data_IF_601436923152
#
_entry.id   IF_601436923152
#
_cell.length_a   1.000
_cell.length_b   1.000
_cell.length_c   1.000
_cell.angle_alpha   90.00
_cell.angle_beta   90.00
_cell.angle_gamma   90.00
#
_symmetry.space_group_name_H-M   'P 1'
#
loop_
_entity.id
_entity.type
_entity.pdbx_description
1 polymer ?
#
# COMPACT_ATOMS: atom_id res chain seq x y z
N UNK A 1 75.82 20.32 -45.97
CA UNK A 1 74.29 20.76 -45.62
C UNK A 1 73.82 19.51 -45.34
N UNK A 2 74.08 19.04 -44.49
CA UNK A 2 73.43 17.40 -43.90
C UNK A 2 72.17 17.41 -43.56
N UNK A 3 71.48 17.09 -43.98
CA UNK A 3 69.72 16.51 -43.86
C UNK A 3 69.81 15.08 -42.94
N UNK A 4 69.25 15.45 -41.50
CA UNK A 4 69.17 14.74 -40.86
C UNK A 4 67.89 14.19 -40.81
N UNK A 5 67.11 12.64 -41.93
CA UNK A 5 66.29 12.05 -41.17
C UNK A 5 66.39 11.53 -40.31
N UNK A 6 65.15 12.08 -39.45
CA UNK A 6 64.73 11.34 -38.31
C UNK A 6 63.67 10.18 -38.80
N UNK A 7 64.44 8.94 -38.23
CA UNK A 7 63.57 8.11 -38.92
C UNK A 7 62.83 7.56 -37.53
N UNK A 8 61.30 7.83 -37.77
CA UNK A 8 60.20 7.54 -36.45
C UNK A 8 60.27 6.32 -36.73
N UNK A 9 60.55 5.59 -35.42
CA UNK A 9 60.36 4.25 -34.85
C UNK A 9 59.32 4.25 -33.93
N UNK A 10 58.37 3.25 -35.09
CA UNK A 10 57.19 3.45 -34.26
C UNK A 10 57.67 2.51 -33.13
N UNK A 11 57.27 2.72 -31.85
CA UNK A 11 56.98 2.35 -30.46
C UNK A 11 55.83 1.12 -30.83
N UNK A 12 56.31 0.04 -31.11
CA UNK A 12 55.15 -1.07 -31.09
C UNK A 12 54.98 -1.54 -29.59
N UNK A 13 54.32 -1.05 -29.13
CA UNK A 13 53.98 -1.65 -27.34
C UNK A 13 53.91 -2.83 -27.27
N UNK A 14 55.45 -3.63 -26.83
CA UNK A 14 55.38 -4.84 -26.59
C UNK A 14 54.37 -5.25 -24.96
N UNK A 15 53.32 -5.78 -25.48
CA UNK A 15 52.10 -6.06 -24.31
C UNK A 15 53.19 -7.30 -23.40
N UNK A 16 53.03 -6.78 -22.20
CA UNK A 16 53.91 -7.66 -21.50
C UNK A 16 52.81 -9.14 -20.93
N UNK A 17 53.82 -10.11 -21.27
CA UNK A 17 52.58 -11.39 -20.65
C UNK A 17 52.00 -10.78 -19.37
N UNK A 18 52.41 -10.14 -18.70
CA UNK A 18 51.34 -10.04 -17.10
C UNK A 18 50.53 -8.86 -17.66
N UNK A 19 50.78 -8.07 -18.41
CA UNK A 19 49.35 -7.37 -18.98
C UNK A 19 48.27 -8.06 -20.20
N UNK A 20 49.02 -9.00 -20.64
CA UNK A 20 47.97 -9.84 -21.29
C UNK A 20 47.53 -10.74 -20.74
N UNK A 21 47.53 -11.44 -19.08
CA UNK A 21 46.94 -12.29 -18.75
C UNK A 21 45.92 -11.41 -17.84
N UNK A 22 46.23 -10.13 -17.40
CA UNK A 22 45.32 -9.21 -16.73
C UNK A 22 44.15 -8.50 -17.34
N UNK A 23 44.33 -8.84 -18.61
CA UNK A 23 43.46 -7.90 -20.02
C UNK A 23 42.10 -9.40 -19.84
N UNK A 24 42.99 -10.80 -20.01
CA UNK A 24 42.02 -11.99 -20.43
C UNK A 24 41.27 -11.78 -18.99
N UNK A 25 41.86 -11.58 -18.01
CA UNK A 25 41.39 -11.81 -16.15
C UNK A 25 40.01 -10.31 -16.69
N UNK A 26 40.30 -9.52 -16.86
CA UNK A 26 38.99 -8.48 -16.81
C UNK A 26 37.78 -8.68 -18.14
N UNK A 27 38.37 -9.12 -18.89
CA UNK A 27 37.42 -9.55 -19.94
C UNK A 27 36.65 -10.91 -19.67
N UNK A 28 37.06 -11.71 -19.21
CA UNK A 28 36.63 -13.12 -17.96
C UNK A 28 35.67 -12.41 -17.23
N UNK A 29 35.70 -11.64 -16.27
CA UNK A 29 34.65 -10.91 -15.46
C UNK A 29 33.31 -10.03 -15.73
N UNK A 30 33.98 -9.44 -16.87
CA UNK A 30 33.28 -8.59 -17.53
C UNK A 30 31.99 -9.18 -18.65
N UNK A 31 32.53 -10.29 -18.99
CA UNK A 31 31.62 -11.35 -19.72
C UNK A 31 30.51 -12.23 -18.69
N UNK A 32 31.44 -12.37 -17.33
CA UNK A 32 30.24 -12.71 -16.60
C UNK A 32 29.32 -12.37 -15.95
N UNK A 33 29.96 -10.76 -15.64
CA UNK A 33 28.60 -9.94 -15.42
C UNK A 33 27.84 -9.83 -16.36
N UNK A 34 28.06 -9.45 -17.39
CA UNK A 34 27.06 -9.01 -18.49
C UNK A 34 25.98 -10.32 -19.08
N UNK A 35 26.58 -12.03 -18.96
CA UNK A 35 25.91 -12.73 -18.93
C UNK A 35 25.02 -13.08 -17.75
N UNK A 36 25.29 -12.53 -16.56
CA UNK A 36 24.88 -12.54 -15.35
C UNK A 36 23.44 -11.68 -15.69
N UNK A 37 23.69 -10.63 -15.62
CA UNK A 37 22.53 -9.13 -16.05
C UNK A 37 21.80 -9.39 -17.37
N UNK A 38 22.23 -10.30 -18.73
CA UNK A 38 21.19 -10.63 -19.40
C UNK A 38 20.43 -11.99 -18.81
N UNK A 39 21.17 -12.30 -17.86
CA UNK A 39 20.05 -13.64 -17.26
C UNK A 39 18.88 -13.03 -16.43
N UNK A 40 19.40 -12.05 -15.54
CA UNK A 40 17.89 -11.42 -14.97
C UNK A 40 17.17 -10.49 -15.40
N UNK A 41 18.15 -9.84 -16.34
CA UNK A 41 17.21 -9.01 -16.95
C UNK A 41 16.14 -9.80 -18.31
N UNK A 42 16.45 -10.78 -19.29
CA UNK A 42 15.77 -11.35 -20.02
C UNK A 42 15.04 -12.50 -19.79
N UNK A 43 16.03 -13.74 -19.11
CA UNK A 43 15.09 -14.67 -18.44
C UNK A 43 14.17 -14.64 -17.31
N UNK A 44 15.03 -14.10 -16.28
CA UNK A 44 14.27 -13.43 -15.22
C UNK A 44 13.60 -12.75 -14.83
N UNK A 45 13.38 -11.51 -15.64
CA UNK A 45 12.55 -9.76 -16.15
C UNK A 45 11.47 -10.30 -15.42
N UNK A 46 10.59 -11.00 -16.15
CA UNK A 46 8.88 -11.07 -16.11
C UNK A 46 8.85 -11.65 -14.37
N UNK A 47 9.36 -12.37 -13.48
CA UNK A 47 9.58 -12.75 -12.58
C UNK A 47 9.76 -11.80 -11.17
N UNK A 48 11.02 -10.89 -11.65
CA UNK A 48 11.22 -10.28 -10.85
C UNK A 48 10.83 -8.91 -11.01
N UNK A 49 10.05 -8.38 -11.98
CA UNK A 49 9.06 -7.45 -12.30
C UNK A 49 7.03 -7.70 -11.71
N UNK A 50 7.03 -8.98 -11.47
CA UNK A 50 5.71 -9.47 -11.07
C UNK A 50 6.63 -9.43 -9.45
N UNK A 51 7.67 -9.53 -8.86
CA UNK A 51 7.49 -9.70 -7.60
C UNK A 51 7.39 -7.72 -6.89
N UNK A 52 8.34 -7.10 -7.85
CA UNK A 52 8.52 -5.62 -7.67
C UNK A 52 7.02 -5.26 -7.78
N UNK A 53 6.13 -5.94 -8.43
CA UNK A 53 4.33 -4.83 -8.58
C UNK A 53 4.04 -5.92 -7.73
N UNK A 54 4.16 -7.01 -6.94
CA UNK A 54 2.95 -7.22 -5.87
C UNK A 54 4.02 -6.44 -4.53
N UNK A 55 5.01 -5.89 -4.24
CA UNK A 55 5.74 -5.42 -3.60
C UNK A 55 5.23 -3.91 -3.19
N UNK A 56 4.67 -3.70 -4.59
CA UNK A 56 4.38 -1.54 -5.12
C UNK A 56 2.75 -2.08 -4.59
N UNK A 57 2.24 -3.16 -5.16
CA UNK A 57 0.57 -2.61 -5.24
C UNK A 57 0.10 -3.07 -4.02
N UNK A 58 -0.65 -2.18 -3.47
CA UNK A 58 -1.64 -2.85 -2.29
C UNK A 58 -3.21 -3.06 -3.33
N UNK A 59 -3.72 -4.55 -2.83
CA UNK A 59 -4.84 -4.59 -3.06
C UNK A 59 -5.85 -4.38 -1.92
N UNK A 60 -6.63 -3.26 -2.26
CA UNK A 60 -7.11 -3.37 -1.70
C UNK A 60 -9.13 -4.28 -1.97
N UNK A 61 -9.51 -4.89 -0.88
CA UNK A 61 -10.61 -5.43 -1.06
C UNK A 61 -11.92 -4.68 -0.95
N UNK A 62 -12.49 -4.86 -2.22
CA UNK A 62 -13.70 -3.81 -2.27
C UNK A 62 -14.02 -5.16 -1.86
N UNK A 63 -15.53 -4.66 -0.51
CA UNK A 63 -16.51 -5.99 -0.75
C UNK A 63 -18.00 -5.26 -1.87
N UNK A 64 -18.37 -5.80 -2.73
CA UNK A 64 -19.30 -5.94 -3.38
C UNK A 64 -20.75 -5.74 -1.91
N UNK A 65 -21.62 -4.62 -3.14
CA UNK A 65 -22.55 -4.37 -2.39
C UNK A 65 -23.75 -5.72 -2.28
N UNK A 66 -24.20 -6.31 -1.09
CA UNK A 66 -25.66 -6.80 -0.94
C UNK A 66 -26.69 -6.80 -1.80
N UNK A 67 -27.54 -7.61 -2.42
CA UNK A 67 -28.88 -7.26 -3.46
C UNK A 67 -29.76 -6.71 -1.85
N UNK A 68 -30.92 -5.66 -2.16
CA UNK A 68 -31.57 -5.40 -1.84
C UNK A 68 -32.76 -6.88 -1.40
N UNK A 69 -33.50 -7.06 -0.18
CA UNK A 69 -34.30 -7.94 -0.12
C UNK A 69 -35.86 -7.12 -0.14
N UNK A 70 -36.74 -7.74 -0.84
CA UNK A 70 -38.08 -6.90 -0.56
C UNK A 70 -39.37 -7.85 -0.31
N UNK A 71 -40.38 -7.76 0.08
CA UNK A 71 -41.78 -8.60 0.23
C UNK A 71 -42.14 -8.90 -1.82
N UNK A 72 -43.41 -9.90 -1.40
CA UNK A 72 -44.22 -9.62 -2.10
C UNK A 72 -44.61 -8.36 -2.34
N UNK A 73 -45.12 -7.37 -1.54
CA UNK A 73 -45.62 -5.90 -2.33
C UNK A 73 -44.48 -5.66 -2.13
N UNK A 74 -43.58 -5.43 -2.53
CA UNK A 74 -42.10 -4.19 -2.60
C UNK A 74 -41.87 -3.51 -1.56
N UNK A 75 -42.22 -3.93 0.02
CA UNK A 75 -41.75 -3.40 1.06
C UNK A 75 -40.26 -4.16 1.11
N UNK A 76 -39.13 -2.97 1.25
CA UNK A 76 -37.87 -3.59 1.97
C UNK A 76 -37.72 -4.07 3.32
N UNK A 77 -37.48 -5.28 3.11
CA UNK A 77 -37.23 -6.44 4.12
C UNK A 77 -35.43 -5.79 4.82
N UNK A 78 -34.11 -5.82 3.70
CA UNK A 78 -33.04 -5.60 4.25
C UNK A 78 -32.82 -4.30 2.97
N UNK A 79 -31.95 -3.67 3.14
CA UNK A 79 -31.54 -2.89 2.44
C UNK A 79 -30.14 -2.22 2.53
N UNK A 80 -29.42 -1.57 1.94
CA UNK A 80 -27.80 -1.26 2.18
C UNK A 80 -28.30 0.45 2.76
N UNK A 81 -27.48 1.18 3.92
CA UNK A 81 -27.71 2.75 4.41
C UNK A 81 -26.16 3.05 4.08
N UNK A 82 -25.74 4.19 4.05
CA UNK A 82 -24.47 4.69 3.57
C UNK A 82 -24.09 5.28 5.00
N UNK A 83 -22.98 4.61 5.45
CA UNK A 83 -22.15 5.15 6.82
C UNK A 83 -21.35 5.48 6.44
N UNK A 84 -21.09 6.75 7.27
CA UNK A 84 -19.58 7.17 7.59
C UNK A 84 -18.49 6.67 8.35
N UNK A 85 -17.71 6.15 7.79
CA UNK A 85 -16.64 5.30 8.60
C UNK A 85 -15.22 6.13 9.01
N UNK A 86 -14.50 5.91 9.58
CA UNK A 86 -13.19 6.58 10.26
C UNK A 86 -12.21 5.58 10.16
N UNK A 87 -11.16 5.10 8.86
CA UNK A 87 -10.21 4.48 8.71
C UNK A 87 -8.87 5.32 9.11
N UNK A 88 -7.88 4.57 9.59
CA UNK A 88 -6.62 4.97 10.12
C UNK A 88 -5.67 4.06 9.27
N UNK A 89 -4.64 4.57 8.72
CA UNK A 89 -3.16 3.62 8.59
C UNK A 89 -2.13 3.70 9.08
N UNK A 90 -1.55 2.90 10.32
CA UNK A 90 -1.14 3.30 11.34
C UNK A 90 0.67 3.75 10.76
N UNK A 91 0.87 2.60 9.11
CA UNK A 91 2.06 3.16 8.87
C UNK A 91 2.88 5.11 8.43
N UNK A 92 1.47 5.37 8.24
CA UNK A 92 1.26 7.03 7.59
C UNK A 92 1.13 7.98 8.68
N UNK A 93 1.05 7.37 10.00
CA UNK A 93 0.87 8.20 11.29
C UNK A 93 1.88 8.16 11.86
N UNK A 94 2.90 9.73 11.93
CA UNK A 94 4.28 9.67 12.60
C UNK A 94 3.77 9.25 14.20
N UNK A 95 2.84 10.18 14.78
CA UNK A 95 2.68 10.22 16.34
C UNK A 95 1.30 9.49 16.44
N UNK A 96 1.18 7.94 16.89
CA UNK A 96 -0.09 7.37 16.81
C UNK A 96 -1.36 8.23 18.15
N UNK A 97 -0.57 8.69 19.26
CA UNK A 97 -0.84 9.15 20.50
C UNK A 97 -1.25 10.56 20.26
N UNK A 98 -0.53 11.37 19.67
CA UNK A 98 -0.32 12.78 19.29
C UNK A 98 -2.45 12.81 18.17
N UNK A 99 -2.06 11.61 17.20
CA UNK A 99 -3.51 11.55 16.40
C UNK A 99 -5.04 11.73 17.07
N UNK A 100 -4.81 10.55 17.89
CA UNK A 100 -5.78 9.87 19.18
C UNK A 100 -6.60 10.79 19.57
N UNK A 101 -5.47 12.02 20.32
CA UNK A 101 -5.81 13.21 21.16
C UNK A 101 -6.53 14.12 20.25
N UNK A 102 -5.80 14.69 19.12
CA UNK A 102 -6.71 15.55 17.77
C UNK A 102 -8.17 14.60 17.57
N UNK A 103 -8.11 13.49 17.59
CA UNK A 103 -9.41 13.21 17.07
C UNK A 103 -10.47 12.88 17.88
N UNK A 104 -10.09 13.23 18.92
CA UNK A 104 -11.03 13.17 20.09
C UNK A 104 -11.56 14.17 20.48
N UNK A 105 -10.88 15.48 19.58
CA UNK A 105 -11.58 16.93 19.50
C UNK A 105 -12.67 17.36 18.73
N UNK A 106 -11.81 16.38 17.91
CA UNK A 106 -13.21 15.81 16.55
C UNK A 106 -14.64 15.52 17.04
N UNK A 107 -14.59 13.90 17.06
CA UNK A 107 -14.79 12.95 17.47
C UNK A 107 -15.38 12.31 18.97
N UNK A 108 -16.33 12.56 19.66
CA UNK A 108 -16.61 12.01 20.54
C UNK A 108 -16.73 10.57 20.90
N UNK A 109 -14.95 10.08 21.60
CA UNK A 109 -14.48 8.67 21.41
C UNK A 109 -14.96 8.65 23.27
N UNK A 110 -15.65 7.16 23.48
CA UNK A 110 -15.39 6.35 24.69
C UNK A 110 -14.03 6.24 25.23
N UNK A 111 -13.53 6.10 26.39
CA UNK A 111 -12.38 5.67 26.95
C UNK A 111 -12.13 4.19 26.65
N UNK A 112 -13.36 3.22 26.18
CA UNK A 112 -13.39 1.83 26.16
C UNK A 112 -13.31 2.13 24.77
N UNK A 113 -13.94 2.26 23.68
CA UNK A 113 -13.40 2.98 22.32
C UNK A 113 -11.94 2.92 21.74
N UNK A 114 -11.21 3.90 22.87
CA UNK A 114 -9.76 4.68 22.59
C UNK A 114 -9.31 3.25 23.11
N UNK A 115 -9.37 2.36 24.28
CA UNK A 115 -8.88 1.03 24.24
C UNK A 115 -8.67 -0.46 23.11
N UNK A 116 -9.98 -0.08 22.87
CA UNK A 116 -10.34 -0.83 21.54
C UNK A 116 -9.44 -0.90 20.63
N UNK A 117 -9.12 0.59 19.91
CA UNK A 117 -8.51 1.34 19.12
C UNK A 117 -7.07 0.65 19.49
N UNK A 118 -6.44 0.70 20.40
CA UNK A 118 -5.31 0.49 20.84
C UNK A 118 -4.58 -1.23 20.92
N UNK A 119 -5.76 -2.17 21.24
CA UNK A 119 -5.97 -3.42 21.07
C UNK A 119 -5.88 -3.77 19.59
N UNK A 120 -6.48 -3.44 18.47
CA UNK A 120 -6.78 -3.60 17.13
C UNK A 120 -5.56 -2.88 16.69
N UNK A 121 -4.71 -1.68 16.64
CA UNK A 121 -3.53 -1.16 16.36
C UNK A 121 -2.94 -2.44 16.73
N UNK A 122 -2.50 -3.44 17.80
CA UNK A 122 -2.03 -3.85 18.41
C UNK A 122 -1.81 -5.16 17.75
N UNK A 123 -2.88 -5.70 17.07
CA UNK A 123 -3.46 -6.79 16.33
C UNK A 123 -3.01 -6.87 14.90
N UNK A 124 -2.69 -5.84 14.45
CA UNK A 124 -2.88 -5.90 13.46
C UNK A 124 -1.29 -5.17 12.73
N UNK A 125 -1.60 -5.72 11.09
CA UNK A 125 -0.22 -5.20 10.50
C UNK A 125 0.23 -3.48 10.09
N UNK A 126 1.23 -3.02 10.34
CA UNK A 126 1.13 -1.50 10.40
C UNK A 126 0.71 -0.77 9.16
N UNK A 127 0.40 -1.95 7.72
CA UNK A 127 0.37 -1.32 6.29
C UNK A 127 -1.43 -1.36 6.40
N UNK A 128 -2.29 -2.27 7.28
CA UNK A 128 -3.66 -2.53 7.49
C UNK A 128 -4.41 -1.26 7.48
N UNK A 129 -5.48 -0.90 7.29
CA UNK A 129 -6.35 -0.08 7.50
C UNK A 129 -7.25 -0.81 8.93
N UNK A 130 -7.02 -0.12 9.73
CA UNK A 130 -7.34 -0.32 10.71
C UNK A 130 -8.71 0.89 11.06
N UNK A 131 -9.62 -0.03 11.23
CA UNK A 131 -11.55 0.50 11.42
C UNK A 131 -11.39 1.15 12.85
N UNK A 132 -11.57 2.55 12.55
CA UNK A 132 -11.78 3.26 14.18
C UNK A 132 -12.93 3.88 14.87
N UNK A 133 -14.04 3.76 13.86
CA UNK A 133 -15.47 4.28 14.04
C UNK A 133 -16.12 3.59 13.06
N UNK A 134 -17.10 2.66 12.54
CA UNK A 134 -17.94 2.61 11.69
C UNK A 134 -19.27 3.03 11.45
N UNK A 135 -18.88 3.79 12.41
CA UNK A 135 -20.20 4.54 11.76
C UNK A 135 -20.36 6.34 12.73
N UNK A 136 -20.13 7.01 12.00
CA UNK A 136 -19.95 8.46 12.17
C UNK A 136 -21.03 9.21 11.99
N UNK A 137 -21.40 10.04 12.63
CA UNK A 137 -22.46 11.02 12.47
C UNK A 137 -22.06 12.27 11.30
N UNK A 138 -23.15 12.98 9.88
CA UNK A 138 -22.36 13.63 9.00
C UNK A 138 -22.08 14.72 9.52
N UNK A 139 -22.29 15.49 10.74
CA UNK A 139 -21.65 16.71 11.48
C UNK A 139 -19.86 16.56 11.83
N UNK A 140 -19.71 15.20 12.01
CA UNK A 140 -18.44 14.76 12.37
C UNK A 140 -17.68 13.94 11.27
N UNK A 141 -18.17 13.58 10.81
CA UNK A 141 -17.67 13.17 9.01
C UNK A 141 -17.46 14.93 8.27
N UNK A 142 -17.88 15.86 8.45
CA UNK A 142 -17.64 17.18 8.06
C UNK A 142 -16.74 17.61 8.27
N UNK A 143 -16.74 17.46 9.61
CA UNK A 143 -15.32 18.06 10.78
C UNK A 143 -14.57 17.46 10.54
N UNK A 144 -13.97 16.20 10.44
CA UNK A 144 -13.22 15.51 10.12
C UNK A 144 -12.99 16.23 8.60
N UNK A 145 -13.27 15.80 7.53
CA UNK A 145 -12.77 16.59 6.19
C UNK A 145 -12.14 17.67 6.11
N UNK A 146 -12.98 18.81 7.10
CA UNK A 146 -12.33 20.02 7.23
C UNK A 146 -10.90 20.26 7.56
N UNK A 147 -9.99 19.33 8.64
CA UNK A 147 -9.19 19.13 9.17
C UNK A 147 -8.19 18.10 8.49
N UNK A 148 -8.71 17.15 7.96
CA UNK A 148 -8.04 15.94 7.03
C UNK A 148 -6.78 16.53 6.53
N UNK A 149 -6.50 17.42 6.32
CA UNK A 149 -4.90 18.12 5.57
C UNK A 149 -4.35 18.41 7.09
N UNK A 150 -4.33 18.08 8.36
CA UNK A 150 -3.75 17.76 9.70
C UNK A 150 -3.10 16.92 10.03
N UNK A 151 -4.27 15.73 9.88
CA UNK A 151 -4.32 14.29 9.95
C UNK A 151 -3.63 13.03 8.92
N UNK A 152 -2.60 13.01 9.23
CA UNK A 152 -1.47 12.38 8.35
C UNK A 152 -2.55 10.62 8.30
N UNK A 153 -3.02 9.77 7.47
CA UNK A 153 -2.79 8.20 7.44
C UNK A 153 -4.40 8.44 7.92
N UNK A 154 -5.12 9.95 8.05
CA UNK A 154 -6.56 9.15 8.12
C UNK A 154 -7.61 9.44 7.01
N UNK A 155 -8.29 8.22 6.72
CA UNK A 155 -9.35 8.62 5.70
C UNK A 155 -10.76 8.39 6.08
N UNK A 156 -11.33 9.29 5.94
CA UNK A 156 -12.49 9.33 5.78
C UNK A 156 -13.34 8.64 4.99
N UNK A 157 -14.30 7.40 4.92
CA UNK A 157 -14.40 6.62 4.17
C UNK A 157 -16.10 6.61 4.05
N UNK A 158 -17.00 6.71 2.82
CA UNK A 158 -18.01 6.04 2.65
C UNK A 158 -18.38 4.84 2.36
N UNK A 159 -18.91 4.15 3.21
CA UNK A 159 -19.23 3.00 3.52
C UNK A 159 -20.74 2.18 3.05
N UNK A 160 -21.17 1.35 3.19
CA UNK A 160 -22.52 0.86 2.88
C UNK A 160 -22.37 -0.41 4.44
N UNK A 161 -23.57 -0.40 5.00
CA UNK A 161 -24.37 -0.79 6.31
C UNK A 161 -25.69 -1.57 5.52
N UNK A 162 -25.36 -2.99 6.41
CA UNK A 162 -26.88 -3.23 6.09
C UNK A 162 -28.05 -3.14 7.04
N UNK A 163 -28.88 -2.44 6.83
CA UNK A 163 -29.92 -1.79 7.22
C UNK A 163 -31.52 -2.82 7.41
N UNK A 164 -31.81 -3.17 8.13
CA UNK A 164 -33.01 -4.25 8.72
C UNK A 164 -34.20 -3.19 9.19
N UNK A 165 -34.87 -2.58 8.26
CA UNK A 165 -36.26 -2.00 8.74
C UNK A 165 -37.64 -2.69 9.57
N UNK A 166 -37.32 -4.12 9.79
CA UNK A 166 -38.10 -5.00 10.45
C UNK A 166 -37.17 -5.96 11.28
N UNK A 167 -35.97 -5.30 11.88
CA UNK A 167 -35.43 -6.16 12.16
C UNK A 167 -36.02 -7.44 13.33
N UNK A 168 -36.95 -6.33 14.58
CA UNK A 168 -37.07 -7.49 15.23
C UNK A 168 -38.11 -8.71 15.15
N UNK A 169 -39.22 -8.58 13.97
CA UNK A 169 -40.12 -9.50 13.32
C UNK A 169 -39.08 -10.37 12.36
N UNK A 170 -38.24 -10.09 11.89
CA UNK A 170 -38.03 -11.11 10.52
C UNK A 170 -36.76 -11.52 11.09
N UNK A 171 -35.93 -11.82 12.29
CA UNK A 171 -34.43 -12.67 12.63
C UNK A 171 -34.64 -13.33 12.10
N UNK A 172 -35.41 -14.36 12.47
CA UNK A 172 -35.57 -16.01 11.92
C UNK A 172 -35.68 -16.17 10.68
N UNK A 173 -35.98 -15.32 9.70
CA UNK A 173 -36.39 -15.35 8.00
C UNK A 173 -34.62 -15.17 7.84
N UNK A 174 -34.62 -13.66 8.18
CA UNK A 174 -33.15 -13.24 7.35
C UNK A 174 -31.77 -14.00 7.71
N UNK A 175 -31.75 -14.47 8.61
CA UNK A 175 -30.77 -15.41 9.48
C UNK A 175 -29.87 -14.07 10.06
N UNK A 176 -28.45 -14.96 9.89
CA UNK A 176 -27.44 -13.87 10.57
C UNK A 176 -26.46 -13.37 9.61
N UNK A 177 -26.38 -12.16 9.87
CA UNK A 177 -25.08 -11.56 9.00
C UNK A 177 -23.85 -11.04 9.69
#
# INVERSE_FOLDING_TARGET
MISSRESGVSKTKTISRRMFILSVAKVIIITGIVGRLFSLQISQGSKYKNLSDKNRLREWKISPQRGIIEDFFGRTIAANDQVFQLHIIPEQVEDFNYLIVRLRNIINFSNEEIKNIYKKKSQQKPWETLIVSDNLSWKEFSKLNLFLHELSGVKPVLSLARSYPYAKDLVHVLGYV
#
